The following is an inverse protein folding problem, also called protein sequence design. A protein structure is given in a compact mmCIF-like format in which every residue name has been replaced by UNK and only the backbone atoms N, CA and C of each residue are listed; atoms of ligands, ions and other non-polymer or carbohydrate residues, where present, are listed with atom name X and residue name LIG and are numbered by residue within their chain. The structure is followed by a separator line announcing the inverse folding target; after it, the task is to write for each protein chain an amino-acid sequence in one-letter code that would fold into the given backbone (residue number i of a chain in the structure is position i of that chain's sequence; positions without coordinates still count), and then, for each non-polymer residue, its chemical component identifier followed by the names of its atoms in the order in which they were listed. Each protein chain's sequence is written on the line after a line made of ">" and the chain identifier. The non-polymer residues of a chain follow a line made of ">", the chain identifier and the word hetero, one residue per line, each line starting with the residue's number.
data_IF_983455619800
#
_entry.id   IF_983455619800
#
_cell.length_a   1.000
_cell.length_b   1.000
_cell.length_c   1.000
_cell.angle_alpha   90.00
_cell.angle_beta   90.00
_cell.angle_gamma   90.00
#
_symmetry.space_group_name_H-M   'P 1'
#
loop_
_entity.id
_entity.type
_entity.pdbx_description
1 polymer ?
#
# COMPACT_ATOMS: atom_id res chain seq x y z
N UNK A 1 -8.79 25.59 -6.62
CA UNK A 1 -8.66 25.20 -4.97
C UNK A 1 -9.38 23.89 -5.03
N UNK A 2 -10.60 23.89 -5.29
CA UNK A 2 -11.55 22.62 -4.88
C UNK A 2 -10.94 20.93 -5.73
N UNK A 3 -10.71 21.49 -6.74
CA UNK A 3 -9.72 19.94 -7.89
C UNK A 3 -8.32 20.10 -7.07
N UNK A 4 -7.66 20.76 -6.74
CA UNK A 4 -6.37 20.75 -5.82
C UNK A 4 -6.52 19.60 -4.86
N UNK A 5 -7.74 20.20 -3.78
CA UNK A 5 -8.12 19.03 -2.97
C UNK A 5 -8.62 17.85 -3.16
N UNK A 6 -9.33 17.68 -4.39
CA UNK A 6 -9.77 16.04 -4.33
C UNK A 6 -8.59 15.64 -4.96
N UNK A 7 -7.40 16.19 -5.94
CA UNK A 7 -5.93 15.61 -6.18
C UNK A 7 -5.69 15.30 -4.91
N UNK A 8 -5.06 15.89 -3.58
CA UNK A 8 -4.25 15.83 -2.80
C UNK A 8 -5.34 14.74 -1.54
N UNK A 9 -6.77 14.25 -1.95
CA UNK A 9 -6.90 13.20 -1.64
C UNK A 9 -7.24 12.10 -2.52
N UNK A 10 -6.81 11.89 -3.30
CA UNK A 10 -6.28 10.61 -4.36
C UNK A 10 -4.63 10.75 -4.06
N UNK A 11 -3.65 10.97 -3.50
CA UNK A 11 -2.87 10.85 -2.75
C UNK A 11 -2.43 10.33 -1.36
N UNK A 12 -3.49 10.52 -1.23
CA UNK A 12 -3.63 10.34 0.61
C UNK A 12 -4.45 8.96 0.91
N UNK A 13 -5.45 9.08 -0.34
CA UNK A 13 -5.81 7.18 -0.46
C UNK A 13 -4.59 6.22 -1.09
N UNK A 14 -3.85 6.85 -1.61
CA UNK A 14 -2.94 5.70 -2.43
C UNK A 14 -1.84 5.28 -1.05
N UNK A 15 -1.47 6.66 -0.47
CA UNK A 15 -0.31 6.45 0.46
C UNK A 15 -1.44 5.06 2.26
N UNK A 16 -2.66 5.73 1.92
CA UNK A 16 -3.51 4.83 2.84
C UNK A 16 -3.53 3.32 2.82
N UNK A 17 -3.27 3.07 0.85
CA UNK A 17 -3.30 1.31 1.09
C UNK A 17 -1.96 1.27 0.95
N UNK A 18 -1.11 1.88 0.41
CA UNK A 18 0.43 1.21 0.70
C UNK A 18 0.82 1.17 2.14
N UNK A 19 0.20 1.74 3.13
CA UNK A 19 0.51 1.92 4.74
C UNK A 19 -0.38 0.60 5.00
N UNK A 20 -1.65 0.12 4.69
CA UNK A 20 -2.20 -0.70 4.74
C UNK A 20 -1.69 -2.18 3.95
N UNK A 21 -1.18 -2.07 2.90
CA UNK A 21 -0.26 -3.55 2.80
C UNK A 21 0.73 -3.80 3.34
N UNK A 22 1.65 -2.90 3.63
CA UNK A 22 3.07 -2.57 4.55
C UNK A 22 2.52 -3.38 5.77
N UNK A 23 1.19 -2.81 6.35
CA UNK A 23 0.83 -2.94 8.20
C UNK A 23 0.52 -4.77 7.46
N UNK A 24 -0.07 -4.88 6.33
CA UNK A 24 -0.47 -6.62 6.61
C UNK A 24 0.92 -7.68 6.50
N UNK A 25 1.96 -6.93 5.31
CA UNK A 25 3.04 -7.78 5.61
C UNK A 25 3.90 -8.15 6.78
N UNK A 26 3.85 -6.78 8.21
CA UNK A 26 4.42 -6.71 9.00
C UNK A 26 3.73 -8.14 9.87
N UNK A 27 2.11 -7.75 9.92
CA UNK A 27 1.34 -8.53 10.84
C UNK A 27 2.08 -10.19 10.59
N UNK A 28 1.74 -10.72 9.07
CA UNK A 28 2.64 -11.98 8.67
C UNK A 28 3.70 -12.49 9.12
N UNK A 29 4.64 -11.26 9.20
CA UNK A 29 6.00 -11.41 9.55
C UNK A 29 5.93 -11.67 11.14
N UNK A 30 5.08 -11.37 12.33
CA UNK A 30 4.91 -11.62 13.40
C UNK A 30 4.36 -13.37 13.35
N UNK A 31 3.01 -13.67 12.74
CA UNK A 31 2.51 -14.49 12.86
C UNK A 31 3.40 -15.64 12.62
N UNK A 32 4.16 -15.48 11.92
CA UNK A 32 5.23 -16.20 11.17
C UNK A 32 6.80 -16.53 12.15
N UNK A 33 6.90 -15.78 12.35
CA UNK A 33 7.88 -15.87 13.57
C UNK A 33 7.62 -16.67 14.89
N UNK A 34 6.66 -16.36 15.35
CA UNK A 34 5.49 -16.81 16.29
C UNK A 34 5.05 -17.95 15.96
N UNK A 35 4.85 -18.35 15.04
CA UNK A 35 4.54 -20.17 14.94
C UNK A 35 6.22 -20.78 14.62
N UNK A 36 6.84 -20.24 14.25
CA UNK A 36 8.27 -21.11 14.45
C UNK A 36 8.84 -21.11 15.76
N UNK A 37 8.47 -20.73 16.68
CA UNK A 37 8.96 -20.47 18.29
C UNK A 37 8.54 -21.81 18.70
N UNK A 38 6.54 -21.77 18.11
CA UNK A 38 5.59 -22.79 19.23
C UNK A 38 5.84 -24.39 18.99
N UNK A 39 6.23 -24.72 18.17
CA UNK A 39 5.63 -26.14 17.64
C UNK A 39 6.31 -26.50 15.82
N UNK A 40 7.51 -27.82 16.94
CA UNK A 40 7.67 -29.36 16.00
C UNK A 40 6.26 -30.17 16.06
N UNK A 41 5.21 -29.86 15.29
CA UNK A 41 4.36 -30.75 14.87
C UNK A 41 3.25 -30.08 13.83
N UNK A 42 3.14 -30.79 12.67
CA UNK A 42 2.32 -30.94 11.41
C UNK A 42 0.99 -30.29 11.25
N UNK A 43 1.33 -29.11 11.02
CA UNK A 43 0.20 -28.03 10.12
C UNK A 43 0.60 -27.22 9.21
N UNK A 44 0.99 -28.21 7.92
CA UNK A 44 1.06 -27.94 6.85
C UNK A 44 -0.22 -26.83 5.97
N UNK A 45 -0.95 -26.58 6.27
CA UNK A 45 -2.58 -26.19 5.96
C UNK A 45 -2.31 -24.33 6.32
N UNK A 46 -2.13 -24.15 7.61
CA UNK A 46 -1.73 -22.48 8.44
C UNK A 46 -0.77 -21.46 7.88
N UNK A 47 0.52 -22.47 7.47
CA UNK A 47 1.26 -21.51 6.89
C UNK A 47 0.96 -21.08 5.71
N UNK A 48 -0.09 -21.90 4.53
CA UNK A 48 -0.24 -21.25 3.20
C UNK A 48 -1.14 -20.19 3.83
N UNK A 49 -2.62 -20.15 3.80
CA UNK A 49 -2.87 -18.78 4.75
C UNK A 49 -2.09 -17.57 4.83
N UNK A 50 -0.73 -18.11 5.95
CA UNK A 50 -0.12 -17.36 5.75
C UNK A 50 1.00 -16.11 4.95
N UNK A 51 0.90 -17.32 4.05
CA UNK A 51 1.75 -16.60 3.01
C UNK A 51 0.59 -15.57 2.02
N UNK A 52 -0.65 -15.92 2.04
CA UNK A 52 -1.83 -15.30 1.10
C UNK A 52 -2.26 -13.96 1.61
N UNK A 53 -1.69 -13.85 3.13
CA UNK A 53 -1.76 -12.33 3.35
C UNK A 53 -0.74 -11.24 3.13
N UNK A 54 0.50 -12.11 3.16
CA UNK A 54 1.91 -11.05 2.88
C UNK A 54 1.38 -10.63 1.36
N UNK A 55 1.16 -11.71 0.40
CA UNK A 55 0.63 -11.48 -1.34
C UNK A 55 -0.45 -10.43 -1.38
N UNK A 56 -1.00 -10.56 -0.53
CA UNK A 56 -2.38 -9.42 -0.72
C UNK A 56 -2.01 -8.19 -0.61
N UNK A 57 -0.50 -8.10 1.01
CA UNK A 57 -0.42 -6.52 1.58
C UNK A 57 0.47 -6.11 0.07
N UNK A 58 1.19 -7.31 -0.18
CA UNK A 58 2.13 -6.63 -1.47
C UNK A 58 1.08 -5.90 -2.77
N UNK A 59 0.38 -6.50 -3.02
CA UNK A 59 -0.33 -5.97 -3.99
C UNK A 59 -1.77 -4.82 -3.51
N UNK A 60 -2.07 -4.50 -2.42
CA UNK A 60 -2.18 -3.39 -2.31
C UNK A 60 -1.53 -2.35 -1.85
N UNK A 61 -0.19 -2.89 -1.82
CA UNK A 61 1.08 -1.76 -1.43
C UNK A 61 1.23 -1.09 -3.04
N UNK A 62 1.18 -2.29 -4.05
CA UNK A 62 1.49 -1.80 -5.16
C UNK A 62 0.00 -0.64 -5.97
N UNK A 63 -1.12 -1.14 -5.51
CA UNK A 63 -1.92 -0.07 -6.14
C UNK A 63 -1.92 1.38 -5.15
N UNK A 64 -1.95 0.88 -4.41
CA UNK A 64 -1.20 2.28 -3.10
C UNK A 64 -0.62 3.23 -4.11
N UNK A 65 0.72 2.44 -4.41
CA UNK A 65 1.54 3.35 -5.13
C UNK A 65 0.96 3.97 -6.16
N UNK A 66 0.32 3.33 -7.29
CA UNK A 66 0.19 3.21 -8.61
C UNK A 66 -1.09 4.52 -8.59
N UNK A 67 -1.75 4.72 -7.47
CA UNK A 67 -2.85 5.89 -7.42
C UNK A 67 -2.27 7.04 -6.98
N UNK A 68 -1.30 7.37 -5.94
CA UNK A 68 -0.07 7.91 -5.35
C UNK A 68 0.60 8.98 -6.73
N UNK A 69 0.99 8.36 -7.60
CA UNK A 69 1.72 9.01 -8.52
C UNK A 69 0.84 9.14 -9.63
N UNK A 70 -0.63 8.63 -9.58
CA UNK A 70 -0.78 9.29 -10.63
C UNK A 70 -1.63 10.69 -10.00
N UNK A 71 -2.03 11.04 -8.55
CA UNK A 71 -2.25 12.09 -7.99
C UNK A 71 -1.50 13.34 -8.25
N UNK A 72 0.24 12.71 -8.28
CA UNK A 72 1.53 13.71 -8.20
C UNK A 72 1.38 13.99 -9.21
N UNK A 73 1.29 12.93 -10.38
CA UNK A 73 1.10 13.74 -11.95
C UNK A 73 0.81 14.64 -12.26
N UNK A 74 -0.66 14.70 -11.58
CA UNK A 74 -1.82 15.82 -11.78
C UNK A 74 -1.56 16.98 -11.69
N UNK A 75 -0.75 16.81 -10.12
CA UNK A 75 -0.11 18.09 -9.38
C UNK A 75 0.97 18.78 -10.40
N UNK A 76 1.28 18.18 -10.79
CA UNK A 76 3.11 18.50 -11.81
C UNK A 76 2.24 19.23 -12.97
N UNK A 77 1.60 18.36 -13.35
CA UNK A 77 0.68 19.02 -14.56
C UNK A 77 0.33 20.46 -14.28
N UNK A 78 -0.74 20.74 -13.17
CA UNK A 78 -1.25 21.62 -12.84
C UNK A 78 -0.07 23.00 -12.79
N UNK A 79 0.82 22.18 -11.87
CA UNK A 79 1.93 23.12 -11.74
C UNK A 79 2.62 24.18 -12.50
N UNK A 80 2.85 23.35 -13.85
CA UNK A 80 3.60 23.65 -15.01
C UNK A 80 2.80 24.74 -15.81
N UNK A 81 1.25 24.26 -15.73
CA UNK A 81 0.65 25.37 -16.34
C UNK A 81 0.50 26.69 -15.78
N UNK A 82 0.48 27.03 -14.32
CA UNK A 82 0.68 28.06 -14.28
C UNK A 82 1.69 28.71 -14.53
N UNK A 83 2.46 28.26 -14.75
CA UNK A 83 3.96 28.33 -14.90
C UNK A 83 4.43 29.15 -16.23
N UNK A 84 3.66 28.85 -17.00
CA UNK A 84 3.54 29.09 -18.15
C UNK A 84 2.74 30.19 -18.79
N UNK A 85 1.57 30.34 -18.02
CA UNK A 85 0.40 31.80 -18.20
C UNK A 85 1.13 32.51 -17.59
N UNK A 86 2.23 32.64 -16.34
CA UNK A 86 2.45 33.88 -15.84
C UNK A 86 3.62 34.63 -16.50
#
# INVERSE_FOLDING_TARGET
>A
MLEMKAIQRIIILGNSLQSLGAGLQAYQGIINISNNEIEKEDSTVDKKNERIIALIGVWIQAIGTAISAIGLTLIEKEERLDKIII
#
